data_IF_627726708797
#
_entry.id   IF_627726708797
#
_cell.length_a   1.000
_cell.length_b   1.000
_cell.length_c   1.000
_cell.angle_alpha   90.00
_cell.angle_beta   90.00
_cell.angle_gamma   90.00
#
_symmetry.space_group_name_H-M   'P 1'
#
loop_
_entity.id
_entity.type
_entity.pdbx_description
1 polymer ?
#
# COMPACT_ATOMS: atom_id res chain seq x y z
N UNK A 1 -26.68 -4.66 5.55
CA UNK A 1 -25.34 -4.32 6.31
C UNK A 1 -24.66 -3.15 5.36
N UNK A 2 -23.69 -2.48 5.85
CA UNK A 2 -22.84 -1.25 4.43
C UNK A 2 -21.28 -1.65 4.35
N UNK A 3 -21.08 -2.44 5.66
CA UNK A 3 -19.69 -3.09 5.81
C UNK A 3 -19.31 -4.58 6.23
N UNK A 4 -18.60 -5.08 5.93
CA UNK A 4 -18.39 -6.37 6.29
C UNK A 4 -18.91 -6.74 7.58
N UNK A 5 -18.46 -6.31 8.33
CA UNK A 5 -18.34 -6.54 10.06
C UNK A 5 -19.86 -6.76 10.04
N UNK A 6 -20.88 -5.86 9.19
CA UNK A 6 -22.11 -5.67 9.61
C UNK A 6 -22.94 -6.70 9.19
N UNK A 7 -22.24 -8.12 8.31
CA UNK A 7 -23.34 -8.73 8.07
C UNK A 7 -23.35 -9.88 9.20
N UNK A 8 -24.76 -10.51 9.53
CA UNK A 8 -25.50 -11.24 10.93
C UNK A 8 -26.03 -12.12 9.64
N UNK A 9 -26.57 -13.01 10.50
CA UNK A 9 -27.51 -14.43 10.26
C UNK A 9 -28.81 -13.77 9.30
N UNK A 10 -29.42 -12.76 9.18
CA UNK A 10 -30.22 -12.25 9.19
C UNK A 10 -30.30 -11.81 7.48
N UNK A 11 -29.18 -11.44 7.56
CA UNK A 11 -28.88 -11.08 6.12
C UNK A 11 -28.41 -12.39 4.84
N UNK A 12 -28.22 -13.44 5.23
CA UNK A 12 -27.72 -14.28 4.28
C UNK A 12 -28.95 -15.16 4.16
N UNK A 13 -30.28 -15.15 4.92
CA UNK A 13 -31.22 -15.87 5.04
C UNK A 13 -32.32 -16.27 3.65
N UNK A 14 -31.75 -15.07 2.63
CA UNK A 14 -32.65 -15.83 1.45
C UNK A 14 -31.49 -15.62 0.35
N UNK A 15 -31.39 -16.11 -0.95
CA UNK A 15 -30.43 -15.61 -2.02
C UNK A 15 -29.92 -14.58 -2.53
N UNK A 16 -31.72 -13.63 -2.31
CA UNK A 16 -31.03 -12.17 -2.80
C UNK A 16 -30.41 -11.49 -1.79
N UNK A 17 -30.43 -11.56 -0.38
CA UNK A 17 -30.12 -10.98 0.47
C UNK A 17 -28.69 -11.39 0.84
N UNK A 18 -27.95 -13.04 0.47
CA UNK A 18 -26.94 -13.57 0.51
C UNK A 18 -25.82 -13.01 -0.29
N UNK A 19 -26.85 -12.87 -1.82
CA UNK A 19 -25.88 -12.06 -2.78
C UNK A 19 -25.45 -10.58 -2.57
N UNK A 20 -26.37 -10.09 -1.90
CA UNK A 20 -25.70 -8.38 -1.50
C UNK A 20 -24.92 -8.51 -0.79
N UNK A 21 -24.96 -9.60 0.52
CA UNK A 21 -23.56 -9.53 1.58
C UNK A 21 -22.57 -9.63 0.44
N UNK A 22 -22.74 -10.78 -0.11
CA UNK A 22 -21.38 -11.35 -1.03
C UNK A 22 -20.35 -10.45 -1.51
N UNK A 23 -21.23 -9.60 -2.46
CA UNK A 23 -20.69 -8.24 -3.24
C UNK A 23 -20.31 -7.13 -2.43
N UNK A 24 -21.14 -6.95 -1.03
CA UNK A 24 -19.96 -6.09 -0.06
C UNK A 24 -18.67 -6.51 0.54
N UNK A 25 -18.86 -8.10 1.06
CA UNK A 25 -17.49 -8.63 0.73
C UNK A 25 -16.30 -8.37 0.14
N UNK A 26 -16.91 -9.13 -2.02
CA UNK A 26 -16.00 -9.13 -2.61
C UNK A 26 -15.29 -7.40 -3.04
N UNK A 27 -16.42 -6.41 -2.79
CA UNK A 27 -16.13 -4.93 -3.17
C UNK A 27 -14.70 -4.81 -1.81
N UNK A 28 -15.35 -5.16 -0.65
CA UNK A 28 -14.12 -4.44 0.41
C UNK A 28 -12.66 -5.31 0.15
N UNK A 29 -12.76 -6.46 -0.21
CA UNK A 29 -11.37 -7.56 -0.44
C UNK A 29 -11.07 -6.48 -1.59
N UNK A 30 -11.75 -6.26 -2.65
CA UNK A 30 -11.04 -5.50 -4.01
C UNK A 30 -10.66 -3.97 -3.66
N UNK A 31 -11.23 -3.35 -2.91
CA UNK A 31 -11.09 -1.97 -2.22
C UNK A 31 -9.33 -2.03 -1.74
N UNK A 32 -9.34 -3.23 -0.17
CA UNK A 32 -8.02 -3.52 0.34
C UNK A 32 -7.01 -3.97 -0.09
N UNK A 33 -7.49 -4.97 -1.43
CA UNK A 33 -6.19 -5.12 -2.71
C UNK A 33 -5.57 -3.97 -3.74
N UNK A 34 -6.40 -2.84 -3.66
CA UNK A 34 -6.18 -2.31 -4.18
C UNK A 34 -5.39 -1.04 -3.29
N UNK A 35 -5.38 -0.62 -2.00
CA UNK A 35 -4.84 -0.12 -1.21
C UNK A 35 -3.23 -0.51 -0.72
N UNK A 36 -3.41 -2.39 -0.69
CA UNK A 36 -2.28 -2.52 -0.05
C UNK A 36 -1.38 -2.62 -1.89
N UNK A 37 -1.70 -2.74 -2.90
CA UNK A 37 -1.05 -2.53 -3.91
C UNK A 37 -0.50 -1.22 -4.09
N UNK A 38 -0.87 -0.21 -3.65
CA UNK A 38 -0.56 1.55 -3.82
C UNK A 38 0.19 1.58 -2.67
N UNK A 39 0.07 1.33 -1.03
CA UNK A 39 1.26 1.23 -0.53
C UNK A 39 2.72 0.58 -0.89
N UNK A 40 2.62 -0.78 -1.06
CA UNK A 40 3.97 -1.63 -1.75
C UNK A 40 4.35 -0.59 -2.77
N UNK A 41 3.56 0.17 -4.10
CA UNK A 41 4.09 0.81 -4.78
C UNK A 41 4.81 2.01 -4.34
N UNK A 42 4.67 2.94 -3.55
CA UNK A 42 4.96 4.07 -2.97
C UNK A 42 5.70 3.70 -1.93
N UNK A 43 5.96 2.54 -0.82
CA UNK A 43 7.71 1.78 0.09
C UNK A 43 8.79 1.08 -1.13
N UNK A 44 8.36 0.80 -2.09
CA UNK A 44 9.24 0.45 -3.26
C UNK A 44 10.08 1.81 -3.85
N UNK A 45 9.17 2.88 -4.08
CA UNK A 45 9.76 4.12 -4.98
C UNK A 45 10.59 5.17 -3.66
N UNK A 46 10.18 5.01 -2.59
CA UNK A 46 11.35 5.47 -1.47
C UNK A 46 12.17 4.98 -1.39
N UNK A 47 11.94 3.31 -1.04
CA UNK A 47 13.15 2.08 -0.65
C UNK A 47 14.18 2.79 -2.19
N UNK A 48 13.67 2.51 -3.36
CA UNK A 48 14.36 3.14 -4.37
C UNK A 48 15.21 4.42 -4.15
N UNK A 49 14.53 5.53 -4.06
CA UNK A 49 14.94 6.50 -3.85
C UNK A 49 15.98 6.86 -2.70
N UNK A 50 16.23 6.01 -1.85
CA UNK A 50 17.16 6.08 -0.66
C UNK A 50 18.47 5.41 -1.06
N UNK A 51 18.26 4.51 -2.13
CA UNK A 51 19.26 3.66 -2.33
C UNK A 51 20.04 4.54 -3.50
N UNK A 52 19.33 5.45 -3.97
CA UNK A 52 20.23 6.06 -5.17
C UNK A 52 20.65 7.17 -4.70
N UNK A 53 20.21 7.72 -3.54
CA UNK A 53 20.73 8.98 -2.40
C UNK A 53 22.03 8.59 -1.78
N UNK A 54 21.50 7.03 -1.26
CA UNK A 54 22.87 6.51 -0.94
C UNK A 54 24.24 6.30 -1.80
N UNK A 55 23.97 5.83 -3.22
CA UNK A 55 24.36 5.57 -3.73
C UNK A 55 25.23 6.64 -4.73
N UNK A 56 25.10 8.23 -4.46
CA UNK A 56 25.40 9.29 -4.86
C UNK A 56 26.30 9.80 -3.89
N UNK A 57 26.32 9.88 -2.48
CA UNK A 57 26.98 9.73 -1.52
C UNK A 57 27.64 8.59 -1.52
N UNK A 58 27.57 7.69 -2.14
CA UNK A 58 28.99 7.16 -2.21
C UNK A 58 30.19 7.34 -3.07
N UNK A 59 29.58 7.90 -4.36
CA UNK A 59 30.48 8.21 -5.40
C UNK A 59 30.76 9.41 -5.42
N UNK A 60 30.32 10.46 -4.37
CA UNK A 60 30.88 11.54 -4.21
C UNK A 60 31.43 11.52 -3.19
N UNK A 61 31.85 10.70 -1.97
CA UNK A 61 32.99 10.37 -1.23
C UNK A 61 33.92 9.81 -2.24
N UNK A 62 33.93 8.89 -2.99
CA UNK A 62 35.19 8.10 -3.38
C UNK A 62 35.64 9.53 -4.40
N UNK A 63 34.74 10.18 -4.91
CA UNK A 63 35.12 11.58 -5.77
C UNK A 63 36.23 12.33 -4.72
N UNK A 64 36.18 11.97 -3.45
CA UNK A 64 36.40 13.50 -2.59
C UNK A 64 35.72 14.56 -2.63
N UNK A 65 34.50 14.71 -3.08
CA UNK A 65 33.85 16.18 -3.79
C UNK A 65 33.30 16.11 -1.99
N UNK A 66 32.94 15.68 -1.08
CA UNK A 66 32.55 15.85 0.11
C UNK A 66 33.31 16.17 1.30
N UNK A 67 34.53 17.06 1.23
CA UNK A 67 35.26 17.33 2.13
C UNK A 67 34.67 18.34 2.57
N UNK A 68 35.03 18.54 3.73
CA UNK A 68 34.21 19.45 4.93
C UNK A 68 34.94 21.08 4.75
N UNK A 69 35.92 21.54 3.46
CA UNK A 69 36.14 22.57 2.84
C UNK A 69 35.06 23.53 2.54
N UNK A 70 33.76 23.51 2.97
CA UNK A 70 32.22 24.04 2.35
C UNK A 70 31.34 24.47 3.58
N UNK A 71 31.86 24.79 4.64
CA UNK A 71 31.08 25.26 5.86
C UNK A 71 31.82 26.68 5.76
#
# INVERSE_FOLDING_TARGET
PRYVGDIQMSHIYTPRRAKRALNIAKRTIQNQQKKIKALKQSQRRLVTRLKTMEGLIGHLKQKDLLSEATA
#
